data_IF_947827570910
#
_entry.id   IF_947827570910
#
_cell.length_a   1.000
_cell.length_b   1.000
_cell.length_c   1.000
_cell.angle_alpha   90.00
_cell.angle_beta   90.00
_cell.angle_gamma   90.00
#
_symmetry.space_group_name_H-M   'P 1'
#
loop_
_entity.id
_entity.type
_entity.pdbx_description
1 polymer ?
#
# COMPACT_ATOMS: atom_id res chain seq x y z
N UNK A 1 -6.10 1.20 21.43
CA UNK A 1 -5.61 0.41 20.26
C UNK A 1 -7.18 0.22 19.25
N UNK A 2 -8.12 -0.26 19.66
CA UNK A 2 -9.33 -0.59 18.87
C UNK A 2 -9.83 0.65 19.00
N UNK A 3 -9.72 1.38 19.75
CA UNK A 3 -10.55 3.22 19.93
C UNK A 3 -10.38 3.65 18.59
N UNK A 4 -8.81 3.60 18.58
CA UNK A 4 -8.34 4.58 16.83
C UNK A 4 -8.73 3.79 15.89
N UNK A 5 -8.99 2.43 15.78
CA UNK A 5 -9.49 1.73 14.43
C UNK A 5 -10.58 2.19 14.14
N UNK A 6 -11.53 1.97 15.15
CA UNK A 6 -13.15 2.35 15.35
C UNK A 6 -12.99 3.59 14.60
N UNK A 7 -12.31 4.63 15.46
CA UNK A 7 -12.50 6.34 15.07
C UNK A 7 -11.65 6.39 13.37
N UNK A 8 -11.05 5.78 12.94
CA UNK A 8 -10.31 5.83 11.60
C UNK A 8 -11.53 5.39 10.33
N UNK A 9 -11.72 4.04 10.72
CA UNK A 9 -12.89 3.49 9.85
C UNK A 9 -14.05 4.11 10.03
N UNK A 10 -14.94 4.74 11.36
CA UNK A 10 -16.17 5.41 10.91
C UNK A 10 -15.60 6.84 10.38
N UNK A 11 -14.68 7.69 10.84
CA UNK A 11 -14.09 8.89 10.51
C UNK A 11 -13.98 9.04 8.35
N UNK A 12 -13.10 8.32 8.13
CA UNK A 12 -13.00 8.51 6.85
C UNK A 12 -14.03 8.72 5.64
N UNK A 13 -15.20 7.46 6.16
CA UNK A 13 -16.30 7.22 5.48
C UNK A 13 -16.90 8.47 4.99
N UNK A 14 -17.28 8.93 6.53
CA UNK A 14 -18.21 10.17 6.33
C UNK A 14 -17.23 11.23 6.06
N UNK A 15 -16.16 11.03 6.19
CA UNK A 15 -15.57 12.45 5.13
C UNK A 15 -15.38 12.21 4.11
N UNK A 16 -15.58 10.96 3.37
CA UNK A 16 -15.37 10.54 1.86
C UNK A 16 -17.17 11.29 1.16
N UNK A 17 -17.88 10.44 2.08
CA UNK A 17 -19.29 10.93 1.61
C UNK A 17 -19.88 12.45 1.34
N UNK A 18 -19.14 12.89 2.41
CA UNK A 18 -19.89 14.43 2.69
C UNK A 18 -18.67 15.31 1.31
N UNK A 19 -17.81 14.70 1.20
CA UNK A 19 -16.84 15.24 -0.19
C UNK A 19 -17.78 14.88 -1.49
N UNK A 20 -17.62 13.81 -1.31
CA UNK A 20 -18.64 13.40 -2.72
C UNK A 20 -19.88 14.40 -3.11
N UNK A 21 -20.77 14.22 -1.75
CA UNK A 21 -22.12 15.16 -1.74
C UNK A 21 -21.50 16.61 -2.31
N UNK A 22 -20.96 17.05 -1.78
CA UNK A 22 -20.10 18.55 -1.87
C UNK A 22 -20.13 18.67 -3.27
N UNK A 23 -19.25 17.97 -3.74
CA UNK A 23 -18.72 17.96 -5.34
C UNK A 23 -19.52 17.48 -6.21
N UNK A 24 -20.72 16.56 -5.84
CA UNK A 24 -21.59 16.28 -6.67
C UNK A 24 -22.78 17.27 -6.32
N UNK A 25 -22.88 18.14 -5.57
CA UNK A 25 -23.33 19.41 -5.59
C UNK A 25 -23.12 20.46 -6.53
N UNK A 26 -21.59 20.84 -6.85
CA UNK A 26 -20.70 21.57 -7.97
C UNK A 26 -21.48 20.95 -9.11
N UNK A 27 -20.97 20.00 -9.48
CA UNK A 27 -20.83 19.68 -10.49
C UNK A 27 -21.34 18.69 -10.81
N UNK A 28 -22.42 18.06 -10.19
CA UNK A 28 -23.60 17.09 -10.59
C UNK A 28 -23.28 15.48 -10.16
N UNK A 29 -23.92 15.19 -9.65
CA UNK A 29 -23.77 13.74 -9.47
C UNK A 29 -23.53 12.79 -10.51
N UNK A 30 -23.61 12.80 -11.70
CA UNK A 30 -23.30 11.68 -12.78
C UNK A 30 -21.69 12.03 -13.12
N UNK A 31 -21.29 13.05 -12.54
CA UNK A 31 -19.58 13.52 -13.31
C UNK A 31 -18.75 13.06 -12.18
N UNK A 32 -19.62 13.32 -10.87
CA UNK A 32 -18.73 13.05 -9.91
C UNK A 32 -18.49 11.47 -9.84
N UNK A 33 -19.61 10.68 -9.90
CA UNK A 33 -19.52 9.64 -10.51
C UNK A 33 -18.76 8.55 -11.45
N UNK A 34 -18.64 9.56 -12.70
CA UNK A 34 -17.89 9.04 -13.40
C UNK A 34 -16.44 9.16 -13.00
N UNK A 35 -15.88 10.52 -12.39
CA UNK A 35 -14.52 10.80 -11.73
C UNK A 35 -14.38 9.26 -10.74
N UNK A 36 -15.04 9.15 -9.75
CA UNK A 36 -14.64 8.21 -9.35
C UNK A 36 -14.80 6.69 -10.01
N UNK A 37 -15.37 6.09 -10.75
CA UNK A 37 -15.30 5.23 -12.24
C UNK A 37 -13.86 5.09 -12.79
N UNK A 38 -13.87 6.16 -13.11
CA UNK A 38 -12.46 6.43 -14.02
C UNK A 38 -11.24 6.40 -12.99
N UNK A 39 -11.40 7.13 -12.22
CA UNK A 39 -9.86 6.87 -10.67
C UNK A 39 -9.60 5.36 -10.48
N UNK A 40 -10.77 4.94 -9.77
CA UNK A 40 -10.80 3.21 -9.91
C UNK A 40 -10.18 2.62 -10.31
N UNK A 41 -10.66 2.71 -12.13
CA UNK A 41 -10.49 1.72 -12.92
C UNK A 41 -9.37 2.15 -13.01
N UNK A 42 -8.17 2.92 -13.22
CA UNK A 42 -7.29 3.50 -14.02
C UNK A 42 -6.02 3.26 -12.49
N UNK A 43 -6.58 3.30 -11.31
CA UNK A 43 -5.97 2.61 -10.00
C UNK A 43 -5.96 1.14 -10.34
N UNK A 44 -6.75 0.91 -10.60
CA UNK A 44 -6.97 -1.28 -10.85
C UNK A 44 -5.93 -1.44 -12.13
N UNK A 45 -5.77 -1.07 -12.88
CA UNK A 45 -5.44 -0.89 -14.18
C UNK A 45 -3.94 -0.55 -13.45
N UNK A 46 -3.58 0.01 -13.14
CA UNK A 46 -1.89 0.49 -12.47
C UNK A 46 -1.63 -0.88 -11.12
N UNK A 47 -2.45 -1.28 -10.86
CA UNK A 47 -2.10 -2.20 -9.33
C UNK A 47 -2.02 -3.28 -10.49
N UNK A 48 -2.59 -3.57 -11.67
CA UNK A 48 -2.50 -4.89 -12.04
C UNK A 48 -1.07 -4.96 -12.75
N UNK A 49 -0.88 -3.70 -13.56
CA UNK A 49 0.63 -3.97 -14.38
C UNK A 49 1.54 -3.84 -13.72
N UNK A 50 2.00 -3.26 -12.49
CA UNK A 50 2.74 -3.59 -11.31
C UNK A 50 2.80 -4.84 -10.72
N UNK A 51 2.06 -5.23 -10.53
CA UNK A 51 1.62 -6.74 -9.27
C UNK A 51 2.02 -7.66 -10.62
N UNK A 52 1.67 -7.77 -11.64
CA UNK A 52 2.30 -8.64 -12.65
C UNK A 52 3.66 -8.49 -12.80
N UNK A 53 4.66 -7.44 -13.07
CA UNK A 53 5.98 -7.15 -13.07
C UNK A 53 6.42 -7.16 -11.71
N UNK A 54 5.67 -7.51 -10.78
CA UNK A 54 6.46 -7.67 -9.25
C UNK A 54 6.46 -9.07 -8.83
N UNK A 55 5.56 -9.79 -9.19
CA UNK A 55 4.88 -11.31 -9.35
C UNK A 55 6.36 -12.25 -10.15
N UNK A 56 6.43 -11.47 -11.56
CA UNK A 56 7.75 -12.21 -12.33
C UNK A 56 9.03 -11.66 -11.39
N UNK A 57 9.44 -10.73 -11.04
CA UNK A 57 10.45 -10.70 -10.41
C UNK A 57 10.90 -11.54 -8.75
N UNK A 58 9.59 -12.16 -8.82
CA UNK A 58 9.80 -12.75 -7.25
C UNK A 58 9.70 -13.90 -8.27
N UNK A 59 9.18 -14.40 -8.79
CA UNK A 59 9.84 -15.88 -9.17
C UNK A 59 10.76 -16.05 -10.25
N UNK A 60 11.68 -14.82 -11.03
CA UNK A 60 12.81 -15.14 -11.09
C UNK A 60 13.83 -15.21 -10.35
N UNK A 61 14.01 -14.35 -8.98
CA UNK A 61 14.45 -14.39 -8.09
C UNK A 61 14.62 -15.89 -7.39
N UNK A 62 13.51 -16.70 -7.12
CA UNK A 62 13.37 -17.75 -6.43
C UNK A 62 13.58 -18.70 -6.61
N UNK A 63 13.59 -18.70 -8.32
CA UNK A 63 14.12 -19.52 -9.19
C UNK A 63 15.63 -19.38 -9.37
N UNK A 64 16.20 -18.29 -8.90
CA UNK A 64 17.77 -18.43 -8.71
C UNK A 64 18.12 -18.57 -7.60
N UNK A 65 17.43 -19.18 -6.45
CA UNK A 65 17.83 -19.03 -5.13
C UNK A 65 18.00 -18.30 -4.63
N UNK A 66 17.55 -16.94 -5.23
CA UNK A 66 17.61 -15.86 -3.95
C UNK A 66 16.47 -15.31 -3.44
N UNK A 67 16.20 -14.58 -2.11
CA UNK A 67 15.23 -14.24 -1.49
C UNK A 67 14.55 -12.92 -1.76
N UNK A 68 13.26 -13.06 -1.96
CA UNK A 68 13.08 -11.74 -3.03
C UNK A 68 12.32 -10.49 -1.55
N UNK A 69 12.87 -10.65 -0.52
CA UNK A 69 12.50 -9.78 0.67
C UNK A 69 11.81 -8.14 -0.40
N UNK A 70 12.62 -7.45 -0.98
CA UNK A 70 12.33 -6.59 -1.50
C UNK A 70 11.22 -6.21 -2.39
N UNK A 71 11.25 -7.34 -3.21
CA UNK A 71 9.95 -7.48 -3.98
C UNK A 71 8.52 -8.01 -3.31
N UNK A 72 8.70 -8.63 -2.20
CA UNK A 72 7.47 -8.92 -1.37
C UNK A 72 6.80 -7.78 -1.15
N UNK A 73 8.12 -7.17 0.04
CA UNK A 73 7.27 -5.54 0.42
C UNK A 73 6.48 -4.90 -0.85
N UNK A 74 7.07 -4.79 -1.57
CA UNK A 74 6.68 -3.97 -3.01
C UNK A 74 4.90 -4.48 -3.38
N UNK A 75 5.20 -6.11 -3.70
CA UNK A 75 3.61 -6.84 -3.44
C UNK A 75 2.45 -6.22 -2.65
N UNK A 76 2.96 -6.27 -1.35
CA UNK A 76 2.51 -5.91 -0.06
C UNK A 76 2.03 -4.29 -0.95
N UNK A 77 2.69 -3.69 -0.68
CA UNK A 77 2.10 -1.65 -1.34
C UNK A 77 1.60 -1.83 -2.07
N UNK A 78 1.75 -2.75 -3.51
CA UNK A 78 0.46 -2.90 -4.44
C UNK A 78 -0.49 -3.46 -4.42
N UNK A 79 -0.77 -4.44 -3.63
CA UNK A 79 -2.13 -4.79 -2.70
C UNK A 79 -2.89 -4.00 -2.22
N UNK A 80 -2.56 -3.41 -0.89
CA UNK A 80 -2.82 -2.62 -0.30
C UNK A 80 -3.29 -1.25 -0.81
N UNK A 81 -2.85 -0.53 -2.00
CA UNK A 81 -3.55 0.40 -2.75
C UNK A 81 -4.16 0.06 -3.64
N UNK A 82 -4.04 -1.01 -4.38
CA UNK A 82 -5.03 -1.59 -5.02
C UNK A 82 -6.59 -2.00 -4.16
N UNK A 83 -6.30 -2.68 -3.05
CA UNK A 83 -7.47 -2.36 -2.33
C UNK A 83 -7.98 -1.34 -1.56
N UNK A 84 -7.24 -0.27 -1.46
CA UNK A 84 -7.87 1.20 -1.21
C UNK A 84 -8.41 2.03 -2.23
N UNK A 85 -8.13 1.28 -3.55
CA UNK A 85 -8.44 2.13 -4.89
C UNK A 85 -9.75 1.15 -5.02
N UNK A 86 -10.20 0.06 -4.90
CA UNK A 86 -11.57 -0.56 -5.09
C UNK A 86 -12.37 0.08 -3.75
N UNK A 87 -12.46 0.78 -2.85
CA UNK A 87 -13.19 1.83 -1.80
C UNK A 87 -13.61 3.20 -2.35
N UNK A 88 -14.79 3.19 -3.19
CA UNK A 88 -15.23 4.30 -3.82
C UNK A 88 -14.63 5.47 -3.02
N UNK A 89 -13.86 6.20 -3.08
CA UNK A 89 -13.90 7.81 -2.47
C UNK A 89 -12.73 8.35 -2.52
N UNK A 90 -12.66 9.99 -3.42
CA UNK A 90 -11.64 10.43 -3.31
C UNK A 90 -10.43 10.54 -2.46
N UNK A 91 -9.94 10.95 -1.53
CA UNK A 91 -9.08 11.02 -0.58
C UNK A 91 -8.68 9.32 -0.70
N UNK A 92 -9.59 8.16 -0.31
CA UNK A 92 -8.48 7.09 -0.67
C UNK A 92 -8.21 6.58 -1.99
N UNK A 93 -9.02 6.93 -3.13
CA UNK A 93 -8.39 6.80 -4.18
C UNK A 93 -6.93 7.88 -4.28
N UNK A 94 -6.95 8.91 -3.73
CA UNK A 94 -5.26 9.45 -3.78
C UNK A 94 -4.53 8.88 -3.06
N UNK A 95 -4.62 8.11 -1.36
CA UNK A 95 -4.24 7.72 -1.28
C UNK A 95 -3.36 6.00 -1.74
N UNK A 96 -4.65 5.40 -2.74
CA UNK A 96 -4.29 4.22 -2.25
C UNK A 96 -3.45 4.43 -4.09
N UNK A 97 -3.35 5.83 -5.08
CA UNK A 97 -2.62 6.32 -5.94
C UNK A 97 -1.32 6.50 -5.49
N UNK A 98 -0.97 7.15 -4.23
CA UNK A 98 0.24 7.51 -4.15
C UNK A 98 0.70 5.90 -3.28
N UNK A 99 0.37 5.12 -3.29
CA UNK A 99 0.93 3.66 -2.70
C UNK A 99 1.07 2.74 -4.16
N UNK A 100 0.77 3.35 -5.05
CA UNK A 100 1.11 2.36 -6.35
C UNK A 100 2.14 3.26 -7.07
N UNK A 101 1.98 4.59 -6.65
CA UNK A 101 2.91 5.34 -8.11
C UNK A 101 4.60 5.17 -7.59
N UNK A 102 5.51 4.81 -8.37
CA UNK A 102 6.57 4.16 -8.15
C UNK A 102 7.75 4.83 -7.06
N UNK A 103 7.47 6.24 -7.40
CA UNK A 103 8.30 7.59 -6.71
C UNK A 103 8.10 7.43 -5.38
N UNK A 104 6.60 7.38 -4.85
CA UNK A 104 5.97 7.56 -3.67
C UNK A 104 6.38 6.01 -3.02
N UNK A 105 5.80 4.73 -4.28
CA UNK A 105 6.66 3.53 -3.44
C UNK A 105 7.78 3.52 -2.28
N UNK A 106 8.43 3.97 -3.38
CA UNK A 106 10.12 4.22 -2.50
C UNK A 106 10.45 5.06 -0.93
N UNK A 107 9.14 6.08 -1.27
CA UNK A 107 9.27 6.65 0.29
C UNK A 107 8.40 5.69 1.39
N UNK A 108 7.16 5.55 0.80
CA UNK A 108 6.42 4.12 2.25
C UNK A 108 7.93 2.66 1.89
N UNK A 109 8.18 2.22 1.13
CA UNK A 109 9.13 1.09 1.43
C UNK A 109 9.77 1.81 2.27
N UNK A 110 11.07 3.30 2.06
CA UNK A 110 12.19 2.96 3.64
C UNK A 110 11.37 3.22 4.55
N UNK A 111 10.25 3.93 4.85
CA UNK A 111 9.65 3.93 6.25
C UNK A 111 9.10 2.60 6.90
N UNK A 112 8.83 1.78 6.15
CA UNK A 112 8.47 0.48 6.43
C UNK A 112 9.38 0.04 7.02
N UNK A 113 10.29 0.19 6.28
CA UNK A 113 11.63 -0.83 6.21
C UNK A 113 12.70 -0.08 7.69
N UNK A 114 12.46 1.40 7.92
CA UNK A 114 13.03 1.63 9.56
C UNK A 114 12.19 0.84 10.22
N UNK A 115 11.16 0.98 10.21
CA UNK A 115 10.15 0.44 11.25
C UNK A 115 10.46 -1.55 11.42
N UNK A 116 10.50 -2.02 10.60
CA UNK A 116 10.71 -3.47 10.90
C UNK A 116 11.78 -3.24 11.62
N UNK A 117 13.13 -2.89 11.35
CA UNK A 117 14.02 -2.69 11.50
C UNK A 117 14.03 -2.52 12.99
N UNK A 118 14.08 -1.19 13.13
CA UNK A 118 13.72 -0.76 14.72
C UNK A 118 12.72 -1.82 15.60
N UNK A 119 11.77 -2.32 14.64
CA UNK A 119 11.41 -3.48 15.75
C UNK A 119 12.20 -5.00 16.09
N UNK A 120 12.90 -4.92 15.07
CA UNK A 120 13.63 -6.26 15.15
C UNK A 120 15.00 -5.76 15.96
N UNK A 121 15.36 -4.77 15.95
CA UNK A 121 16.61 -3.73 17.03
C UNK A 121 15.82 -3.70 18.33
N UNK A 122 14.74 -3.72 18.66
CA UNK A 122 13.83 -3.59 19.78
C UNK A 122 13.45 -5.20 20.47
N UNK A 123 13.25 -6.00 19.59
CA UNK A 123 12.95 -7.27 20.08
C UNK A 123 14.28 -8.20 20.09
N UNK A 124 15.14 -7.47 21.07
CA UNK A 124 16.57 -8.52 20.90
C UNK A 124 16.75 -9.88 20.19
N UNK A 125 16.89 -9.46 18.63
CA UNK A 125 17.19 -10.95 18.19
C UNK A 125 18.83 -10.99 19.01
N UNK A 126 18.39 -12.57 19.24
CA UNK A 126 19.59 -12.73 20.46
C UNK A 126 20.52 -13.50 19.18
N UNK A 127 22.07 -12.89 19.89
CA UNK A 127 23.17 -13.04 19.46
C UNK A 127 24.00 -13.76 18.95
N UNK A 128 22.78 -14.75 18.04
CA UNK A 128 23.55 -15.63 16.71
C UNK A 128 24.44 -14.88 16.00
N UNK A 129 25.50 -14.18 16.36
CA UNK A 129 26.91 -14.45 16.26
C UNK A 129 27.94 -14.32 17.15
N UNK A 130 28.11 -15.07 17.64
CA UNK A 130 28.93 -15.61 18.95
C UNK A 130 29.05 -17.10 18.91
N UNK A 131 29.38 -17.76 17.85
CA UNK A 131 30.44 -19.24 17.21
C UNK A 131 30.97 -18.65 16.32
N UNK A 132 31.79 -17.41 16.70
CA UNK A 132 33.07 -17.78 17.47
C UNK A 132 33.56 -19.41 17.23
N UNK A 133 34.68 -19.24 15.71
CA UNK A 133 35.67 -19.91 15.47
C UNK A 133 36.73 -20.56 17.06
N UNK A 134 36.34 -21.66 17.61
CA UNK A 134 37.66 -22.61 17.71
C UNK A 134 37.66 -24.27 17.67
N UNK A 135 38.95 -24.45 17.12
CA UNK A 135 39.14 -25.69 17.00
C UNK A 135 38.57 -27.02 16.45
#
# INVERSE_FOLDING_TARGET
MLGYLILLFTLIPIIELALLIEIGKHIGVIYTLTIVIVTGVLGAFLAREQGFKTLQKIETEVNGGIMPGEEIIDGVIILCGGILLLTPGLLTDAVGFLALIPVTRAFIKKELKKKIQKIMDDGKVIKITSFKSND
#
